data_IF_133382155712
#
_entry.id   IF_133382155712
#
_cell.length_a   1.000
_cell.length_b   1.000
_cell.length_c   1.000
_cell.angle_alpha   90.00
_cell.angle_beta   90.00
_cell.angle_gamma   90.00
#
_symmetry.space_group_name_H-M   'P 1'
#
loop_
_entity.id
_entity.type
_entity.pdbx_description
1 polymer ?
#
# COMPACT_ATOMS: atom_id res chain seq x y z
N UNK A 1 16.49 1.79 -28.09
CA UNK A 1 14.47 1.78 -28.64
C UNK A 1 14.30 2.96 -29.12
N UNK A 2 14.33 2.62 -30.15
CA UNK A 2 13.59 4.49 -30.61
C UNK A 2 12.05 5.18 -29.94
N UNK A 3 11.99 5.69 -29.14
CA UNK A 3 10.64 6.12 -28.78
C UNK A 3 10.08 7.01 -29.63
N UNK A 4 8.57 6.81 -30.55
CA UNK A 4 8.62 7.84 -31.23
C UNK A 4 7.90 9.08 -30.17
N UNK A 5 8.22 10.45 -30.54
CA UNK A 5 8.05 11.07 -30.15
C UNK A 5 6.56 12.14 -30.19
N UNK A 6 6.54 11.64 -31.30
CA UNK A 6 5.27 12.22 -32.13
C UNK A 6 4.05 12.04 -31.01
N UNK A 7 3.55 12.69 -30.20
CA UNK A 7 2.68 12.04 -29.10
C UNK A 7 1.00 12.53 -29.46
N UNK A 8 0.45 11.11 -29.41
CA UNK A 8 -0.68 11.38 -29.84
C UNK A 8 -1.71 11.89 -28.65
N UNK A 9 -2.67 12.63 -29.14
CA UNK A 9 -3.19 13.06 -28.39
C UNK A 9 -4.27 12.46 -27.82
N UNK A 10 -4.85 12.09 -26.72
CA UNK A 10 -5.73 11.32 -26.22
C UNK A 10 -6.93 11.96 -25.42
N UNK A 11 -7.68 11.20 -24.77
CA UNK A 11 -8.76 11.85 -24.00
C UNK A 11 -8.91 12.55 -22.93
N UNK A 12 -9.80 13.61 -23.19
CA UNK A 12 -10.02 14.48 -21.60
C UNK A 12 -10.97 14.32 -20.89
N UNK A 13 -10.26 14.26 -19.21
CA UNK A 13 -11.14 13.90 -17.93
C UNK A 13 -10.99 15.40 -17.28
N UNK A 14 -12.04 15.13 -16.34
CA UNK A 14 -11.88 15.60 -15.23
C UNK A 14 -10.77 15.56 -14.12
N UNK A 15 -10.58 14.33 -14.24
CA UNK A 15 -9.33 14.19 -12.86
C UNK A 15 -8.21 13.07 -13.62
N UNK A 16 -6.99 13.22 -13.84
CA UNK A 16 -6.26 12.12 -13.57
C UNK A 16 -5.55 11.49 -12.72
N UNK A 17 -5.53 10.15 -12.53
CA UNK A 17 -4.63 9.50 -11.07
C UNK A 17 -3.47 8.43 -11.61
N UNK A 18 -2.47 8.82 -11.25
CA UNK A 18 -1.33 8.33 -11.58
C UNK A 18 -1.46 7.34 -10.85
N UNK A 19 -1.09 5.90 -11.19
CA UNK A 19 -1.10 4.69 -10.26
C UNK A 19 -2.37 4.15 -9.43
N UNK A 20 -2.46 2.83 -9.36
CA UNK A 20 -3.68 1.98 -9.21
C UNK A 20 -3.85 1.66 -7.77
N UNK A 21 -2.47 1.98 -7.05
CA UNK A 21 -2.24 1.59 -5.81
C UNK A 21 -2.91 1.76 -4.38
N UNK A 22 -2.53 1.69 -3.01
CA UNK A 22 -3.31 2.30 -1.89
C UNK A 22 -4.26 3.55 -2.01
N UNK A 23 -3.08 4.32 -2.28
CA UNK A 23 -3.81 5.59 -2.34
C UNK A 23 -4.39 6.23 -3.97
N UNK A 24 -4.13 5.93 -4.82
CA UNK A 24 -4.66 6.05 -5.94
C UNK A 24 -6.02 5.20 -6.10
N UNK A 25 -5.96 4.04 -5.61
CA UNK A 25 -7.61 3.71 -5.86
C UNK A 25 -8.39 4.49 -4.64
N UNK A 26 -8.11 5.08 -3.55
CA UNK A 26 -8.57 6.17 -2.98
C UNK A 26 -9.16 7.44 -3.57
N UNK A 27 -8.38 7.90 -3.90
CA UNK A 27 -8.28 9.06 -5.22
C UNK A 27 -9.40 8.53 -6.25
N UNK A 28 -9.34 7.12 -7.40
CA UNK A 28 -10.15 7.23 -7.81
C UNK A 28 -12.40 6.98 -7.48
N UNK A 29 -11.58 6.60 -6.31
CA UNK A 29 -12.90 5.95 -5.45
C UNK A 29 -13.92 7.57 -5.60
N UNK A 30 -12.98 8.34 -4.35
CA UNK A 30 -13.73 9.77 -3.97
C UNK A 30 -13.81 10.88 -4.94
N UNK A 31 -12.93 10.73 -6.49
CA UNK A 31 -13.50 11.52 -7.48
C UNK A 31 -14.53 11.46 -7.86
N UNK A 32 -14.44 9.63 -8.49
CA UNK A 32 -15.74 9.35 -9.26
C UNK A 32 -16.98 9.64 -8.35
N UNK A 33 -17.21 9.20 -7.48
CA UNK A 33 -18.42 9.06 -6.17
C UNK A 33 -18.85 10.39 -5.99
N UNK A 34 -17.93 11.68 -6.45
CA UNK A 34 -18.29 12.99 -7.06
C UNK A 34 -18.57 13.18 -7.76
N UNK A 35 -18.91 12.27 -8.59
CA UNK A 35 -19.42 12.51 -10.43
C UNK A 35 -18.46 12.98 -11.43
N UNK A 36 -16.97 13.15 -10.99
CA UNK A 36 -16.13 13.23 -11.88
C UNK A 36 -15.65 12.16 -12.59
N UNK A 37 -15.14 12.60 -14.11
CA UNK A 37 -14.66 11.61 -15.03
C UNK A 37 -13.31 11.20 -14.97
N UNK A 38 -12.43 10.05 -14.58
CA UNK A 38 -11.53 9.85 -13.80
C UNK A 38 -10.81 9.22 -15.17
N UNK A 39 -9.54 8.65 -15.33
CA UNK A 39 -8.53 7.87 -15.65
C UNK A 39 -8.00 7.93 -14.62
N UNK A 40 -7.23 6.77 -14.39
CA UNK A 40 -6.27 5.81 -13.42
C UNK A 40 -5.32 5.40 -14.59
N UNK A 41 -4.16 6.05 -14.69
CA UNK A 41 -3.18 5.32 -15.46
C UNK A 41 -2.29 4.55 -14.80
N UNK A 42 -2.04 2.99 -14.95
CA UNK A 42 -0.83 2.09 -14.49
C UNK A 42 -0.17 1.73 -15.05
N UNK A 43 0.73 1.70 -14.68
CA UNK A 43 2.27 1.41 -15.50
C UNK A 43 2.38 -0.33 -15.81
N UNK A 44 1.69 -1.05 -14.93
CA UNK A 44 1.71 -2.27 -15.12
C UNK A 44 0.06 -3.27 -15.84
N UNK A 45 0.58 -4.44 -15.91
CA UNK A 45 -0.04 -4.79 -16.12
C UNK A 45 -2.01 -5.00 -15.81
N UNK A 46 -2.64 -5.19 -16.39
CA UNK A 46 -4.17 -5.87 -15.61
C UNK A 46 -4.14 -6.51 -14.93
N UNK A 47 -4.34 -6.80 -13.53
CA UNK A 47 -4.61 -7.90 -12.83
C UNK A 47 -6.70 -7.51 -12.60
N UNK A 48 -7.20 -8.45 -12.72
CA UNK A 48 -8.62 -8.52 -12.41
C UNK A 48 -8.71 -9.79 -11.15
N UNK A 49 -9.27 -8.61 -9.79
CA UNK A 49 -10.34 -9.11 -8.99
C UNK A 49 -10.78 -11.07 -8.76
N UNK A 50 -10.17 -11.67 -7.99
CA UNK A 50 -10.41 -13.32 -8.03
C UNK A 50 -9.79 -13.87 -9.45
N UNK A 51 -10.04 -13.58 -11.01
CA UNK A 51 -9.72 -13.95 -11.40
C UNK A 51 -7.95 -14.07 -12.15
N UNK A 52 -7.76 -13.14 -11.76
CA UNK A 52 -6.04 -12.56 -11.60
C UNK A 52 -5.10 -13.15 -10.68
N UNK A 53 -5.88 -14.00 -9.24
CA UNK A 53 -5.01 -14.49 -8.40
C UNK A 53 -4.51 -15.98 -9.02
N UNK A 54 -3.57 -16.02 -9.54
CA UNK A 54 -3.13 -17.62 -9.87
C UNK A 54 -3.10 -18.63 -9.03
N UNK A 55 -2.47 -18.45 -8.24
CA UNK A 55 -2.15 -19.48 -7.25
C UNK A 55 -2.82 -19.42 -6.17
N UNK A 56 -4.37 -18.38 -5.86
CA UNK A 56 -4.88 -17.94 -4.43
C UNK A 56 -5.61 -19.66 -4.14
N UNK A 57 -5.91 -20.37 -5.41
CA UNK A 57 -6.51 -21.64 -4.73
C UNK A 57 -5.55 -22.80 -4.48
N UNK A 58 -4.36 -22.72 -5.24
CA UNK A 58 -3.72 -23.97 -5.45
C UNK A 58 -3.12 -24.41 -4.12
N UNK A 59 -3.13 -25.66 -3.75
CA UNK A 59 -2.30 -26.59 -2.62
C UNK A 59 -1.01 -26.78 -2.57
N UNK A 60 -0.02 -26.70 -1.50
CA UNK A 60 1.30 -26.85 -1.50
C UNK A 60 1.87 -28.07 -2.46
N UNK A 61 1.38 -28.72 -2.77
CA UNK A 61 1.90 -29.84 -3.84
C UNK A 61 1.86 -29.17 -5.29
N UNK A 62 0.96 -28.29 -5.75
CA UNK A 62 0.95 -27.95 -7.28
C UNK A 62 1.51 -26.83 -7.26
N UNK A 63 2.74 -26.57 -6.80
CA UNK A 63 3.36 -25.95 -6.81
C UNK A 63 4.74 -26.57 -7.13
N UNK A 64 5.75 -26.34 -8.53
CA UNK A 64 7.02 -26.58 -8.53
C UNK A 64 7.75 -26.61 -7.17
N UNK A 65 8.98 -27.65 -6.82
CA UNK A 65 9.40 -27.42 -5.59
C UNK A 65 9.13 -27.17 -4.70
N UNK A 66 7.52 -27.57 -4.28
CA UNK A 66 7.05 -26.97 -3.01
C UNK A 66 6.76 -26.00 -2.72
N UNK A 67 6.48 -24.78 -3.46
CA UNK A 67 6.64 -23.63 -3.04
C UNK A 67 7.75 -22.53 -2.83
N UNK A 68 9.04 -23.52 -3.06
CA UNK A 68 10.60 -22.95 -2.50
C UNK A 68 11.19 -21.79 -3.99
N UNK A 69 11.43 -21.34 -3.77
CA UNK A 69 12.32 -20.23 -3.75
C UNK A 69 13.38 -20.97 -4.88
N UNK A 70 13.75 -20.75 -5.98
CA UNK A 70 14.69 -21.39 -6.99
C UNK A 70 16.09 -20.42 -6.83
N UNK A 71 17.20 -20.88 -7.15
CA UNK A 71 18.68 -19.82 -7.11
C UNK A 71 18.62 -18.46 -8.26
N UNK A 72 17.52 -19.13 -9.67
CA UNK A 72 17.14 -18.26 -10.73
C UNK A 72 15.98 -17.43 -10.01
N UNK A 73 15.48 -17.85 -9.26
CA UNK A 73 14.10 -17.14 -8.68
C UNK A 73 14.87 -15.71 -7.50
N UNK A 74 15.62 -16.09 -7.25
CA UNK A 74 16.53 -15.32 -5.71
C UNK A 74 17.74 -14.10 -6.88
N UNK A 75 17.80 -14.72 -7.86
CA UNK A 75 18.51 -13.47 -8.66
C UNK A 75 17.67 -12.78 -9.27
N UNK A 76 16.53 -13.28 -9.90
CA UNK A 76 15.48 -12.36 -10.65
C UNK A 76 14.36 -11.40 -9.44
N UNK A 77 14.40 -11.81 -8.29
CA UNK A 77 13.75 -10.95 -7.22
C UNK A 77 14.57 -10.30 -6.19
N UNK A 78 15.89 -10.06 -6.46
CA UNK A 78 17.02 -10.32 -5.78
C UNK A 78 16.10 -8.89 -3.99
N UNK A 79 15.86 -8.30 -4.59
CA UNK A 79 14.96 -6.88 -3.61
C UNK A 79 14.10 -7.79 -2.86
N UNK A 80 13.52 -8.29 -2.96
CA UNK A 80 12.26 -8.64 -2.32
C UNK A 80 13.25 -10.07 -1.52
N UNK A 81 14.41 -10.78 -1.59
CA UNK A 81 15.20 -12.02 -0.63
C UNK A 81 15.62 -11.48 0.22
N UNK A 82 16.49 -9.99 -0.03
CA UNK A 82 16.93 -9.61 0.84
C UNK A 82 16.17 -9.19 2.23
N UNK A 83 15.04 -8.57 1.93
CA UNK A 83 14.19 -7.84 2.95
C UNK A 83 13.04 -9.45 3.67
N UNK A 84 13.32 -9.83 3.26
CA UNK A 84 12.45 -11.33 4.05
C UNK A 84 10.66 -11.30 3.52
N UNK A 85 10.52 -10.52 2.34
CA UNK A 85 9.36 -10.69 1.68
C UNK A 85 9.66 -12.39 0.71
N UNK A 86 10.47 -12.67 0.50
CA UNK A 86 10.45 -13.94 -0.15
C UNK A 86 9.91 -14.54 -1.04
N UNK A 87 9.88 -13.59 -2.13
CA UNK A 87 9.22 -14.23 -3.53
C UNK A 87 9.50 -15.37 -3.52
N UNK A 88 8.30 -16.16 -3.33
CA UNK A 88 8.52 -17.62 -3.70
C UNK A 88 7.32 -18.06 -4.71
N UNK A 89 6.85 -19.06 -5.35
CA UNK A 89 6.27 -19.68 -6.54
C UNK A 89 4.81 -19.54 -5.90
N UNK A 90 4.17 -18.92 -5.04
CA UNK A 90 3.29 -18.96 -4.28
C UNK A 90 2.40 -17.62 -4.65
N UNK A 91 3.72 -16.12 -4.72
CA UNK A 91 2.90 -15.02 -4.65
C UNK A 91 3.94 -14.11 -5.57
N UNK A 92 5.38 -14.44 -5.91
CA UNK A 92 6.29 -13.56 -7.02
C UNK A 92 5.06 -13.02 -8.46
N UNK A 93 4.59 -13.62 -8.55
CA UNK A 93 3.79 -12.94 -9.77
C UNK A 93 2.92 -11.90 -9.70
N UNK A 94 3.14 -11.55 -8.16
CA UNK A 94 2.70 -10.15 -7.66
C UNK A 94 3.99 -9.32 -7.77
N UNK A 95 5.25 -9.47 -7.53
CA UNK A 95 6.43 -8.39 -7.64
C UNK A 95 6.99 -8.59 -9.01
N UNK A 96 7.55 -7.72 -8.96
CA UNK A 96 8.22 -7.38 -10.08
C UNK A 96 9.59 -8.03 -10.01
N UNK A 97 10.09 -8.11 -11.42
CA UNK A 97 11.02 -8.77 -11.50
C UNK A 97 12.24 -7.77 -11.76
N UNK A 98 13.34 -8.19 -10.62
CA UNK A 98 14.24 -6.91 -11.15
C UNK A 98 15.32 -6.84 -11.52
N UNK A 99 15.76 -8.12 -12.32
CA UNK A 99 16.39 -8.36 -13.37
C UNK A 99 16.01 -8.31 -14.77
N UNK A 100 14.69 -8.15 -15.11
CA UNK A 100 13.77 -7.56 -16.00
C UNK A 100 13.84 -5.88 -16.27
N UNK A 101 13.64 -5.04 -14.88
CA UNK A 101 13.44 -4.25 -14.52
C UNK A 101 14.05 -3.47 -13.45
N UNK A 102 15.90 -3.57 -13.83
CA UNK A 102 17.11 -2.79 -12.62
C UNK A 102 16.21 -1.60 -12.58
N UNK A 103 16.72 -1.49 -11.13
CA UNK A 103 17.36 -0.11 -10.91
C UNK A 103 18.70 -0.06 -10.00
N UNK A 104 19.25 1.54 -10.28
CA UNK A 104 20.47 1.49 -9.84
C UNK A 104 20.64 2.60 -8.68
N UNK A 105 21.31 2.01 -7.58
CA UNK A 105 21.94 2.46 -6.39
C UNK A 105 23.68 3.04 -6.49
N UNK A 106 23.33 4.21 -5.79
CA UNK A 106 24.45 5.18 -6.15
C UNK A 106 25.48 4.86 -5.20
N UNK A 107 24.63 4.78 -3.72
CA UNK A 107 25.47 4.92 -2.55
C UNK A 107 24.26 3.68 -1.99
N UNK A 108 24.68 2.81 -1.37
CA UNK A 108 24.39 1.97 0.01
C UNK A 108 22.84 1.56 0.34
N UNK A 109 22.57 0.32 -0.09
CA UNK A 109 21.91 -0.63 0.32
C UNK A 109 20.16 -0.43 0.72
N UNK A 110 19.36 0.35 -0.40
CA UNK A 110 18.17 0.11 -0.32
C UNK A 110 17.49 -0.62 -1.41
N UNK A 111 16.69 -1.52 -0.70
CA UNK A 111 16.10 -2.41 -1.73
C UNK A 111 14.85 -2.35 -1.93
N UNK A 112 14.56 -1.61 -2.89
CA UNK A 112 13.14 -1.15 -3.73
C UNK A 112 12.42 -2.55 -4.20
N UNK A 113 11.17 -2.73 -2.88
CA UNK A 113 9.92 -3.86 -3.58
C UNK A 113 9.48 -2.88 -4.18
N UNK A 114 9.09 -3.67 -5.70
CA UNK A 114 7.81 -3.02 -6.72
C UNK A 114 7.04 -4.18 -7.29
N UNK A 115 5.78 -3.27 -7.61
CA UNK A 115 5.13 -4.29 -7.80
C UNK A 115 4.31 -3.32 -8.95
N UNK A 116 4.29 -4.09 -10.35
CA UNK A 116 3.77 -2.95 -11.41
C UNK A 116 2.77 -4.12 -12.05
N UNK A 117 1.27 -3.57 -11.70
CA UNK A 117 0.29 -4.32 -11.84
C UNK A 117 -0.75 -3.50 -11.02
N UNK A 118 -2.67 -3.69 -11.69
CA UNK A 118 -3.40 -3.33 -10.73
C UNK A 118 -3.20 -3.32 -9.70
N UNK A 119 -3.46 -2.21 -8.50
CA UNK A 119 -3.38 -2.27 -7.49
C UNK A 119 -2.34 -2.19 -6.26
N UNK A 120 -1.05 -2.60 -7.47
CA UNK A 120 0.16 -2.43 -6.99
C UNK A 120 0.29 -2.92 -5.45
N UNK A 121 0.92 -2.46 -4.66
CA UNK A 121 1.03 -3.05 -3.42
C UNK A 121 0.52 -3.10 -2.42
N UNK A 122 -0.82 -2.28 -2.64
CA UNK A 122 -2.29 -2.86 -2.01
C UNK A 122 -2.36 -4.36 -1.28
N UNK A 123 -2.02 -5.70 -2.92
CA UNK A 123 -1.72 -6.90 -2.64
C UNK A 123 -0.72 -7.26 -1.54
N UNK A 124 -0.27 -6.72 -1.42
CA UNK A 124 1.67 -7.67 -0.71
C UNK A 124 1.83 -6.60 0.55
N UNK A 125 0.66 -5.60 1.09
CA UNK A 125 1.05 -5.07 2.24
C UNK A 125 0.26 -6.01 3.93
N UNK A 126 1.26 -5.67 4.88
CA UNK A 126 0.77 -6.41 6.01
C UNK A 126 -0.13 -6.31 6.62
N UNK A 127 -1.38 -5.28 6.43
CA UNK A 127 -2.51 -4.87 6.70
C UNK A 127 -2.66 -4.41 7.91
N UNK A 128 -1.56 -4.05 8.85
CA UNK A 128 -1.91 -3.38 9.83
C UNK A 128 -2.25 -1.91 10.12
N UNK A 129 -2.84 -1.50 10.66
CA UNK A 129 -4.05 -0.61 10.30
C UNK A 129 -4.54 0.32 11.47
N UNK A 130 -3.17 1.21 12.21
CA UNK A 130 -3.21 1.98 13.14
C UNK A 130 -3.27 3.69 13.11
N UNK A 131 -3.98 4.16 13.99
CA UNK A 131 -4.07 5.58 14.12
C UNK A 131 -2.55 6.24 14.81
N UNK A 132 -2.07 7.17 14.22
CA UNK A 132 -0.98 7.99 14.87
C UNK A 132 -2.01 9.05 15.88
N UNK A 133 -1.12 8.87 16.63
CA UNK A 133 -1.11 9.31 17.78
C UNK A 133 -1.20 11.41 18.03
N UNK A 134 -2.06 11.74 18.79
CA UNK A 134 -1.48 13.49 19.09
C UNK A 134 0.44 13.75 19.09
N UNK A 135 0.91 12.59 20.39
CA UNK A 135 2.77 13.08 19.74
C UNK A 135 3.12 12.73 18.75
N UNK A 136 3.09 11.47 17.44
CA UNK A 136 2.86 11.56 16.49
C UNK A 136 3.02 12.35 15.63
N UNK A 137 1.80 13.59 15.85
CA UNK A 137 2.19 14.69 14.90
C UNK A 137 2.57 15.86 15.61
N UNK A 138 2.73 15.69 16.47
CA UNK A 138 3.77 17.15 17.10
C UNK A 138 5.27 16.77 17.56
N UNK A 139 5.50 15.73 17.22
CA UNK A 139 6.91 15.00 17.60
C UNK A 139 8.07 16.20 17.04
N UNK A 140 8.27 16.06 15.61
CA UNK A 140 8.98 17.83 15.65
C UNK A 140 8.81 18.51 15.62
N UNK A 141 7.70 19.57 15.94
CA UNK A 141 7.75 20.47 16.91
C UNK A 141 8.31 20.22 18.51
N UNK A 142 7.74 19.23 19.02
CA UNK A 142 8.35 19.16 20.48
C UNK A 142 9.63 18.72 20.57
N UNK A 143 10.22 18.03 19.86
CA UNK A 143 12.02 17.57 19.77
C UNK A 143 12.37 18.58 18.95
N UNK A 144 12.39 19.64 18.70
CA UNK A 144 12.98 20.93 18.14
C UNK A 144 13.57 20.54 16.46
N UNK A 145 13.01 19.34 16.05
CA UNK A 145 13.73 18.41 14.81
C UNK A 145 13.16 18.62 13.60
N UNK A 146 13.33 18.63 12.35
CA UNK A 146 12.82 19.20 11.30
C UNK A 146 11.80 20.18 10.73
N UNK A 147 10.93 19.18 10.48
CA UNK A 147 9.71 20.58 10.57
C UNK A 147 8.23 20.16 10.85
N UNK A 148 7.85 21.00 12.00
CA UNK A 148 6.16 20.45 12.11
C UNK A 148 5.36 20.67 11.31
N UNK A 149 4.54 19.48 11.40
CA UNK A 149 3.30 18.78 10.77
C UNK A 149 2.02 20.27 10.36
N UNK A 150 1.55 20.78 9.34
CA UNK A 150 0.52 21.48 9.86
C UNK A 150 -0.45 20.82 9.69
N UNK A 151 -0.73 19.57 10.06
CA UNK A 151 -1.55 19.11 10.56
C UNK A 151 -1.72 18.91 12.52
N UNK A 152 -2.96 18.16 12.73
CA UNK A 152 -2.71 17.50 13.99
C UNK A 152 -4.00 16.84 13.99
N UNK A 153 -3.81 15.91 15.06
CA UNK A 153 -4.78 14.47 15.09
C UNK A 153 -6.02 14.52 14.74
N UNK A 154 -6.30 15.41 15.95
CA UNK A 154 -7.77 16.29 15.65
C UNK A 154 -8.49 16.17 13.99
N UNK A 155 -7.73 16.82 13.20
CA UNK A 155 -7.51 16.97 11.69
C UNK A 155 -8.01 16.03 11.22
N UNK A 156 -7.19 15.00 11.42
CA UNK A 156 -7.23 13.15 10.68
C UNK A 156 -8.10 12.57 11.34
N UNK A 157 -8.87 12.58 12.88
CA UNK A 157 -9.54 11.90 13.21
C UNK A 157 -10.80 11.39 12.65
N UNK A 158 -11.55 12.31 11.90
CA UNK A 158 -12.89 11.80 11.00
C UNK A 158 -12.34 11.25 10.14
N UNK A 159 -11.57 11.02 9.18
CA UNK A 159 -10.83 10.28 8.09
C UNK A 159 -10.44 9.13 8.39
N UNK A 160 -9.74 8.59 10.19
CA UNK A 160 -9.79 7.62 9.97
C UNK A 160 -10.64 7.03 10.37
N UNK A 161 -11.76 6.98 10.91
CA UNK A 161 -12.80 6.81 11.25
C UNK A 161 -13.71 6.60 9.46
N UNK A 162 -13.77 7.21 8.70
CA UNK A 162 -13.99 6.86 7.35
C UNK A 162 -13.25 5.87 6.73
N UNK A 163 -12.05 6.04 6.74
CA UNK A 163 -11.02 4.91 5.89
C UNK A 163 -11.48 3.43 6.82
N UNK A 164 -11.57 3.42 8.28
CA UNK A 164 -11.76 2.11 8.91
C UNK A 164 -12.80 1.38 8.50
N UNK A 165 -14.20 2.67 8.36
CA UNK A 165 -15.57 1.76 8.15
C UNK A 165 -15.38 1.45 6.35
N UNK A 166 -14.82 2.01 6.07
CA UNK A 166 -15.03 1.30 4.50
C UNK A 166 -14.05 0.22 4.25
N UNK A 167 -12.61 0.39 4.44
CA UNK A 167 -11.52 -0.27 4.75
C UNK A 167 -12.23 -2.17 5.34
N UNK A 168 -12.86 -1.79 5.93
CA UNK A 168 -13.18 -2.88 7.15
C UNK A 168 -12.09 -3.38 8.36
N UNK A 169 -11.47 -2.40 9.12
CA UNK A 169 -10.66 -2.97 9.90
C UNK A 169 -11.36 -3.39 11.39
N UNK A 170 -10.91 -4.48 11.52
CA UNK A 170 -11.13 -5.40 13.07
C UNK A 170 -9.94 -4.79 13.94
N UNK A 171 -10.51 -5.07 14.70
CA UNK A 171 -9.69 -4.72 16.06
C UNK A 171 -10.76 -4.45 17.24
N UNK A 172 -9.65 -4.03 18.17
CA UNK A 172 -10.73 -3.48 19.80
C UNK A 172 -10.21 -2.60 19.94
N UNK A 173 -11.14 -2.06 20.77
CA UNK A 173 -10.99 -0.59 21.55
C UNK A 173 -10.06 -0.44 22.84
N UNK A 174 -8.83 -0.22 22.95
CA UNK A 174 -8.14 -0.77 24.42
C UNK A 174 -8.24 0.56 25.07
N UNK A 175 -8.83 1.91 24.99
CA UNK A 175 -9.04 2.80 25.70
C UNK A 175 -7.68 3.52 26.31
N UNK A 176 -6.18 3.37 25.32
CA UNK A 176 -4.91 4.16 25.13
C UNK A 176 -4.63 4.99 24.80
N UNK A 177 -4.05 5.98 24.89
CA UNK A 177 -3.85 7.40 24.43
C UNK A 177 -3.08 6.78 23.43
N UNK A 178 -1.87 6.15 23.63
CA UNK A 178 -0.66 5.73 22.49
C UNK A 178 -1.51 5.01 21.11
N UNK A 179 -2.13 4.28 21.98
CA UNK A 179 -3.08 3.50 20.56
C UNK A 179 -4.60 4.09 20.42
N UNK A 180 -4.37 5.69 20.16
CA UNK A 180 -5.90 5.88 19.77
C UNK A 180 -7.10 4.83 18.60
N UNK A 181 -8.33 4.67 19.61
CA UNK A 181 -9.23 3.80 19.65
C UNK A 181 -10.05 4.55 18.28
N UNK A 182 -10.67 3.04 17.66
CA UNK A 182 -10.77 3.31 16.40
C UNK A 182 -12.36 3.46 15.66
N UNK A 183 -13.18 2.81 14.64
CA UNK A 183 -14.35 2.22 14.14
C UNK A 183 -14.36 0.80 13.59
N UNK A 184 -14.17 0.06 14.35
CA UNK A 184 -13.41 -1.46 14.20
C UNK A 184 -14.71 -2.54 13.99
N UNK A 185 -14.46 -3.82 12.95
CA UNK A 185 -15.13 -4.66 13.17
C UNK A 185 -14.83 -5.57 14.61
N UNK A 186 -15.72 -6.47 15.02
CA UNK A 186 -15.39 -7.40 15.91
C UNK A 186 -13.70 -7.75 15.20
N UNK A 187 -12.87 -8.07 16.73
CA UNK A 187 -11.34 -8.78 16.71
C UNK A 187 -11.25 -10.04 16.08
N UNK A 188 -10.69 -10.89 15.72
CA UNK A 188 -10.44 -12.03 15.54
C UNK A 188 -9.78 -12.60 17.21
N UNK A 189 -10.11 -13.87 17.20
CA UNK A 189 -9.19 -14.40 18.38
C UNK A 189 -8.16 -14.55 18.47
N UNK A 190 -7.49 -14.43 19.75
CA UNK A 190 -6.36 -14.57 20.14
C UNK A 190 -5.72 -16.43 19.93
N UNK A 191 -5.13 -16.83 19.88
CA UNK A 191 -4.72 -18.15 20.05
C UNK A 191 -4.30 -18.57 21.66
N UNK A 192 -3.76 -19.75 21.70
CA UNK A 192 -3.51 -20.27 23.19
C UNK A 192 -2.41 -19.54 23.38
N UNK A 193 -1.22 -19.79 22.81
CA UNK A 193 0.05 -19.12 23.04
C UNK A 193 0.10 -17.55 23.39
N UNK A 194 -0.77 -16.79 22.60
CA UNK A 194 -0.89 -15.51 22.25
C UNK A 194 -1.50 -15.04 23.35
N UNK A 195 -2.48 -15.64 24.29
CA UNK A 195 -3.44 -15.51 25.33
C UNK A 195 -2.19 -15.53 26.36
N UNK A 196 -1.53 -16.55 26.64
CA UNK A 196 -0.35 -16.77 27.34
C UNK A 196 0.44 -15.98 27.29
N UNK A 197 1.27 -15.62 26.24
CA UNK A 197 1.96 -14.45 26.18
C UNK A 197 2.05 -13.12 26.46
N UNK A 198 0.44 -12.42 26.53
CA UNK A 198 -0.10 -11.79 26.78
C UNK A 198 -0.54 -11.12 28.48
N UNK A 199 -0.42 -12.43 28.84
CA UNK A 199 -0.63 -12.64 30.19
C UNK A 199 0.92 -12.88 30.97
N UNK A 200 1.32 -13.29 30.86
CA UNK A 200 2.95 -13.25 31.15
C UNK A 200 4.03 -11.92 30.79
N UNK A 201 3.81 -11.06 29.64
CA UNK A 201 4.24 -9.78 29.36
C UNK A 201 3.21 -8.65 30.32
N UNK A 202 1.84 -8.99 30.58
CA UNK A 202 1.19 -8.00 31.32
C UNK A 202 1.65 -8.24 32.70
N UNK A 203 2.07 -9.71 33.64
CA UNK A 203 1.73 -10.03 34.90
C UNK A 203 3.72 -9.87 35.11
N UNK A 204 4.41 -9.98 34.28
CA UNK A 204 5.91 -9.86 34.41
C UNK A 204 6.32 -8.04 34.05
N UNK A 205 5.81 -7.34 33.24
CA UNK A 205 6.16 -6.42 33.08
C UNK A 205 5.29 -5.32 32.93
N UNK A 206 4.14 -5.51 33.62
CA UNK A 206 2.83 -4.41 33.27
C UNK A 206 2.80 -3.88 31.91
N UNK A 207 2.93 -4.45 30.74
CA UNK A 207 2.84 -3.65 30.01
C UNK A 207 1.33 -4.60 29.17
N UNK A 208 0.53 -3.63 28.42
CA UNK A 208 -0.38 -3.98 27.91
C UNK A 208 -0.01 -4.98 25.99
N UNK A 209 -0.50 -6.28 25.85
CA UNK A 209 -0.58 -6.35 24.68
C UNK A 209 -1.79 -6.49 23.84
N UNK A 210 -2.09 -6.26 22.82
CA UNK A 210 -3.60 -6.49 22.34
C UNK A 210 -3.53 -7.11 20.68
N UNK A 211 -4.72 -7.11 20.65
CA UNK A 211 -4.35 -7.83 18.97
C UNK A 211 -4.11 -6.33 17.61
N UNK A 212 -3.79 -7.03 16.90
CA UNK A 212 -3.07 -6.24 15.72
C UNK A 212 -4.70 -5.86 15.57
N UNK A 213 -4.73 -4.38 14.77
CA UNK A 213 -5.81 -3.60 14.16
C UNK A 213 -5.26 -4.03 12.38
N UNK A 214 -6.36 -4.86 12.02
CA UNK A 214 -5.63 -5.28 10.81
C UNK A 214 -7.44 -5.30 9.23
N UNK A 215 -7.20 -4.96 8.57
CA UNK A 215 -7.47 -4.55 7.37
C UNK A 215 -8.17 -6.15 6.67
N UNK A 216 -8.46 -7.14 7.29
CA UNK A 216 -9.94 -8.05 6.90
C UNK A 216 -10.89 -8.12 7.73
N UNK A 217 -12.15 -8.13 6.93
CA UNK A 217 -13.28 -8.15 7.31
C UNK A 217 -13.45 -9.22 8.25
N UNK A 218 -14.06 -9.02 9.27
CA UNK A 218 -14.48 -10.29 9.93
C UNK A 218 -16.40 -10.17 10.39
N UNK A 219 -16.92 -8.98 9.76
CA UNK A 219 -18.37 -8.74 10.09
C UNK A 219 -18.24 -7.76 8.65
N UNK A 220 -18.47 -8.51 7.79
CA UNK A 220 -18.72 -7.21 6.13
C UNK A 220 -20.37 -6.53 6.60
N UNK A 221 -20.40 -5.55 6.28
CA UNK A 221 -22.00 -4.77 6.03
C UNK A 221 -21.69 -4.34 4.65
N UNK A 222 -23.00 -3.51 4.27
CA UNK A 222 -23.21 -3.16 2.73
C UNK A 222 -22.45 -2.78 2.17
N UNK A 223 -21.95 -1.63 3.20
CA UNK A 223 -20.87 -1.10 2.08
C UNK A 223 -19.60 -2.03 1.24
N UNK A 224 -19.57 -3.46 1.75
CA UNK A 224 -18.49 -3.87 1.72
C UNK A 224 -19.11 -5.47 0.73
N UNK A 225 -20.19 -6.24 0.93
CA UNK A 225 -21.29 -7.01 0.29
C UNK A 225 -21.37 -6.55 -1.26
N UNK A 226 -21.79 -5.12 -0.93
CA UNK A 226 -21.79 -4.77 -1.99
C UNK A 226 -21.17 -4.66 -3.35
N UNK A 227 -19.45 -4.53 -2.82
CA UNK A 227 -18.31 -4.54 -3.63
C UNK A 227 -17.56 -6.21 -3.48
N UNK A 228 -19.01 -7.28 -3.64
CA UNK A 228 -18.38 -8.52 -3.67
C UNK A 228 -17.58 -8.96 -2.40
N UNK A 229 -17.31 -8.41 -1.52
CA UNK A 229 -16.14 -8.76 -0.52
C UNK A 229 -17.26 -9.33 0.72
N UNK A 230 -16.29 -9.93 1.49
CA UNK A 230 -16.92 -11.47 2.87
C UNK A 230 -16.15 -11.40 3.46
N UNK A 231 -16.23 -12.16 4.67
CA UNK A 231 -15.86 -12.17 5.45
C UNK A 231 -14.31 -13.07 5.11
N UNK A 232 -13.16 -12.74 6.19
CA UNK A 232 -12.21 -13.77 6.37
C UNK A 232 -12.55 -15.07 6.77
N UNK A 233 -12.00 -15.79 6.07
CA UNK A 233 -12.01 -17.27 5.87
C UNK A 233 -10.95 -18.10 6.71
N UNK A 234 -9.93 -17.82 7.24
CA UNK A 234 -8.92 -18.01 8.06
C UNK A 234 -8.00 -18.88 7.23
N UNK A 235 -7.81 -18.92 5.66
CA UNK A 235 -6.62 -19.86 4.69
C UNK A 235 -5.51 -19.23 4.84
N UNK A 236 -4.47 -18.66 5.75
CA UNK A 236 -3.88 -18.00 5.40
C UNK A 236 -2.89 -18.02 4.36
N UNK A 237 -3.58 -17.67 2.84
CA UNK A 237 -2.93 -17.30 2.14
C UNK A 237 -2.85 -16.17 1.12
N UNK A 238 -2.91 -14.99 2.40
CA UNK A 238 -3.15 -13.64 2.23
C UNK A 238 -2.43 -13.18 0.99
N UNK A 239 -1.02 -13.46 0.98
CA UNK A 239 -0.18 -12.76 0.08
C UNK A 239 0.04 -13.64 -1.12
N UNK A 240 -1.29 -14.21 -1.35
CA UNK A 240 -1.61 -14.97 -2.82
C UNK A 240 -2.54 -14.32 -3.64
N UNK A 241 -3.20 -13.13 -3.07
CA UNK A 241 -4.47 -12.57 -3.26
C UNK A 241 -5.67 -12.93 -2.30
N UNK A 242 -6.66 -12.61 -2.25
CA UNK A 242 -8.02 -12.70 -1.88
C UNK A 242 -9.19 -13.09 -2.26
N UNK A 243 -9.32 -14.31 -2.49
CA UNK A 243 -10.43 -13.78 -3.80
C UNK A 243 -12.00 -13.49 -3.06
N UNK A 244 -12.02 -13.73 -1.63
CA UNK A 244 -12.94 -13.06 -0.39
C UNK A 244 -13.11 -11.89 -0.57
N UNK A 245 -11.91 -11.11 -1.11
CA UNK A 245 -11.92 -9.48 -0.64
C UNK A 245 -11.96 -8.70 1.06
N UNK A 246 -11.93 -10.28 1.68
CA UNK A 246 -11.77 -9.80 3.13
C UNK A 246 -10.54 -8.88 3.45
N UNK A 247 -9.49 -9.69 2.86
CA UNK A 247 -8.11 -8.51 2.55
C UNK A 247 -8.45 -7.40 1.91
N UNK A 248 -8.35 -6.49 2.59
CA UNK A 248 -8.54 -5.03 1.82
C UNK A 248 -6.95 -4.91 0.51
N UNK A 249 -7.31 -4.46 -0.16
CA UNK A 249 -6.61 -3.84 -1.51
C UNK A 249 -7.64 -3.14 -2.37
N UNK A 250 -7.12 -1.87 -3.32
CA UNK A 250 -7.62 -1.22 -4.12
C UNK A 250 -8.37 -2.02 -5.25
N UNK A 251 -8.00 -3.64 -5.49
CA UNK A 251 -8.45 -4.06 -6.32
C UNK A 251 -9.78 -4.73 -5.79
N UNK A 252 -9.70 -4.77 -4.72
CA UNK A 252 -10.78 -5.44 -4.28
C UNK A 252 -12.23 -4.65 -3.60
N UNK A 253 -11.77 -3.31 -3.52
CA UNK A 253 -12.14 -2.31 -2.67
C UNK A 253 -12.83 -1.17 -3.36
N UNK A 254 -11.54 -0.23 -3.32
CA UNK A 254 -11.65 1.35 -4.16
C UNK A 254 -11.45 1.35 -5.47
N UNK A 255 -10.89 0.69 -6.36
CA UNK A 255 -11.35 0.28 -7.53
C UNK A 255 -12.77 -0.34 -7.95
N UNK A 256 -13.13 -1.46 -7.31
CA UNK A 256 -14.95 -1.65 -7.99
C UNK A 256 -15.57 -0.63 -6.90
N UNK A 257 -15.36 0.23 -6.30
CA UNK A 257 -16.41 1.16 -5.98
C UNK A 257 -16.58 1.89 -6.92
N UNK A 258 -14.98 2.98 -7.32
CA UNK A 258 -15.15 3.37 -8.44
C UNK A 258 -15.45 3.36 -9.94
N UNK A 259 -15.21 2.29 -10.32
CA UNK A 259 -16.03 1.52 -11.20
C UNK A 259 -17.55 1.27 -11.66
N UNK A 260 -18.23 1.18 -9.93
CA UNK A 260 -19.45 1.09 -9.84
C UNK A 260 -20.02 2.29 -10.46
N UNK A 261 -19.58 3.72 -10.38
CA UNK A 261 -20.10 4.59 -11.08
C UNK A 261 -19.98 5.02 -12.28
N UNK A 262 -19.50 4.09 -12.95
CA UNK A 262 -19.33 4.06 -14.52
C UNK A 262 -18.48 5.27 -14.95
N UNK A 263 -18.20 6.23 -14.13
CA UNK A 263 -16.80 7.14 -14.29
C UNK A 263 -15.48 7.15 -14.53
N UNK A 264 -15.14 5.67 -14.14
CA UNK A 264 -13.90 5.59 -14.09
C UNK A 264 -13.35 4.79 -15.68
N UNK A 265 -12.07 5.38 -16.53
CA UNK A 265 -11.62 4.50 -17.02
C UNK A 265 -9.89 4.24 -16.76
N UNK A 266 -9.71 2.79 -17.11
CA UNK A 266 -8.38 2.29 -16.29
C UNK A 266 -7.66 2.08 -17.95
N UNK A 267 -6.21 2.57 -17.44
CA UNK A 267 -5.07 2.73 -18.57
C UNK A 267 -4.25 1.78 -18.27
N UNK A 268 -3.75 0.87 -18.71
CA UNK A 268 -2.57 -0.09 -18.06
C UNK A 268 -1.84 -0.18 -18.95
N UNK A 269 -0.52 -0.86 -18.40
CA UNK A 269 0.79 -0.48 -19.63
C UNK A 269 1.19 0.70 -19.68
N UNK A 270 0.77 1.79 -18.90
CA UNK A 270 0.84 3.27 -19.13
C UNK A 270 2.16 3.86 -18.27
N UNK A 271 3.24 3.83 -18.74
CA UNK A 271 4.06 4.47 -17.73
C UNK A 271 3.94 5.81 -17.96
N UNK A 272 3.64 6.99 -17.03
CA UNK A 272 3.58 8.02 -17.11
C UNK A 272 5.09 8.75 -16.90
N UNK A 273 5.18 9.26 -17.68
CA UNK A 273 6.90 9.77 -17.60
C UNK A 273 7.19 11.12 -17.09
N UNK A 274 5.91 12.24 -17.39
CA UNK A 274 6.09 13.35 -16.76
C UNK A 274 4.78 14.25 -16.89
N UNK A 275 4.35 14.93 -15.64
CA UNK A 275 2.94 15.97 -16.24
C UNK A 275 3.35 17.07 -17.00
N UNK A 276 2.47 17.47 -17.77
CA UNK A 276 2.68 18.61 -18.99
C UNK A 276 2.13 19.61 -18.21
N UNK A 277 3.20 20.51 -17.96
CA UNK A 277 2.91 22.35 -17.29
C UNK A 277 2.81 22.95 -18.28
N UNK A 278 1.28 23.79 -18.57
CA UNK A 278 1.18 25.35 -19.11
C UNK A 278 1.91 26.18 -18.44
N UNK A 279 2.63 26.54 -19.39
CA UNK A 279 3.57 28.32 -19.64
C UNK A 279 2.69 29.21 -18.93
N UNK A 280 1.60 29.13 -20.19
CA UNK A 280 0.53 30.45 -20.16
C UNK A 280 0.02 30.52 -18.97
N UNK A 281 -0.89 29.51 -18.80
CA UNK A 281 -1.65 29.40 -17.11
C UNK A 281 -0.90 28.85 -16.13
N UNK A 282 0.17 29.05 -15.82
CA UNK A 282 0.89 28.28 -14.68
C UNK A 282 0.19 27.06 -14.04
N UNK A 283 -0.18 26.37 -15.22
CA UNK A 283 -0.53 25.04 -14.32
C UNK A 283 -0.51 23.62 -14.72
N UNK A 284 -0.50 22.23 -13.86
CA UNK A 284 -0.93 21.43 -14.57
C UNK A 284 -1.82 21.15 -15.58
N UNK A 285 -2.04 20.44 -16.49
CA UNK A 285 -2.73 20.09 -17.72
C UNK A 285 -2.84 18.58 -18.12
N UNK A 286 -2.47 18.11 -18.14
CA UNK A 286 -1.85 16.74 -18.50
C UNK A 286 -0.87 16.16 -17.99
N UNK A 287 -0.84 14.55 -18.30
CA UNK A 287 0.25 13.46 -18.49
C UNK A 287 1.04 13.12 -19.52
N UNK A 288 2.02 13.18 -19.94
CA UNK A 288 2.95 12.31 -21.04
C UNK A 288 3.17 10.89 -20.51
N UNK A 289 2.60 10.08 -21.26
CA UNK A 289 2.52 8.47 -21.15
C UNK A 289 3.22 7.56 -22.16
N UNK A 290 4.30 6.89 -21.49
CA UNK A 290 4.86 5.75 -22.96
C UNK A 290 3.71 4.83 -22.53
N UNK A 291 3.33 4.25 -23.81
CA UNK A 291 2.77 2.99 -23.61
C UNK A 291 3.90 1.72 -23.62
N UNK A 292 3.86 0.71 -22.33
CA UNK A 292 4.93 -0.03 -22.73
C UNK A 292 5.15 -1.28 -23.47
N UNK A 293 4.24 -1.12 -24.46
CA UNK A 293 3.94 -2.19 -24.96
C UNK A 293 4.12 -2.13 -26.46
N UNK A 294 4.19 -0.49 -27.02
CA UNK A 294 4.49 -0.16 -28.45
C UNK A 294 5.27 0.91 -28.25
N UNK A 295 5.79 1.35 -27.06
CA UNK A 295 6.67 2.42 -27.20
C UNK A 295 6.00 3.72 -27.67
N UNK A 296 4.34 4.07 -28.08
CA UNK A 296 4.15 5.06 -28.29
C UNK A 296 4.01 6.23 -27.53
N UNK A 297 4.40 7.38 -27.51
CA UNK A 297 3.93 8.74 -26.49
C UNK A 297 2.32 9.26 -27.11
N UNK A 298 1.89 9.14 -25.56
CA UNK A 298 0.57 9.92 -25.67
C UNK A 298 0.10 10.47 -24.35
N UNK A 299 -0.51 12.04 -24.79
CA UNK A 299 -0.96 12.82 -24.06
C UNK A 299 -2.62 12.29 -23.34
N UNK A 300 -2.54 12.83 -22.39
CA UNK A 300 -4.14 12.53 -21.52
C UNK A 300 -4.14 14.19 -20.51
N UNK A 301 -5.34 14.80 -20.96
CA UNK A 301 -5.60 16.08 -20.05
C UNK A 301 -6.77 15.93 -19.21
N UNK A 302 -6.48 16.69 -17.99
CA UNK A 302 -7.42 16.80 -17.45
C UNK A 302 -6.94 18.48 -16.18
N UNK A 303 -7.58 18.96 -15.61
CA UNK A 303 -7.84 20.06 -14.71
C UNK A 303 -7.54 19.57 -13.35
N UNK A 304 -7.12 18.05 -13.04
CA UNK A 304 -6.58 17.99 -11.35
C UNK A 304 -5.95 16.64 -11.89
N UNK A 305 -4.58 16.34 -11.58
CA UNK A 305 -3.82 15.59 -11.46
C UNK A 305 -3.52 14.82 -10.25
N UNK A 306 -3.35 13.51 -9.85
CA UNK A 306 -3.17 12.85 -8.47
C UNK A 306 -2.12 12.07 -8.67
N UNK A 307 -1.00 12.47 -7.72
CA UNK A 307 0.11 11.66 -8.49
C UNK A 307 0.24 10.31 -7.64
N UNK A 308 0.07 9.42 -7.69
CA UNK A 308 -0.09 8.23 -6.64
C UNK A 308 0.65 6.83 -7.20
N UNK A 309 1.78 7.29 -7.29
CA UNK A 309 3.10 6.26 -8.35
C UNK A 309 4.17 6.06 -7.05
N UNK A 310 3.53 5.92 -5.78
CA UNK A 310 4.13 5.64 -4.57
C UNK A 310 5.38 6.92 -4.80
N UNK A 311 6.17 7.11 -3.12
CA UNK A 311 6.83 7.61 -3.17
C UNK A 311 8.09 7.67 -4.22
N UNK A 312 8.76 6.84 -4.29
CA UNK A 312 10.05 6.88 -5.34
C UNK A 312 9.19 7.56 -6.73
N UNK A 313 8.53 6.29 -7.45
CA UNK A 313 7.63 6.57 -8.60
C UNK A 313 7.59 8.27 -9.01
N UNK A 314 6.59 8.87 -7.75
CA UNK A 314 6.06 9.99 -7.78
C UNK A 314 7.25 10.87 -8.20
N UNK A 315 7.73 11.14 -7.44
CA UNK A 315 8.93 11.92 -7.02
C UNK A 315 9.99 11.55 -8.44
N UNK A 316 10.50 10.33 -9.19
CA UNK A 316 10.75 10.07 -10.33
C UNK A 316 10.04 11.38 -11.42
N UNK A 317 8.35 11.25 -11.58
CA UNK A 317 7.74 11.35 -12.26
C UNK A 317 8.03 13.17 -12.29
N UNK A 318 7.60 13.59 -11.22
CA UNK A 318 7.77 15.48 -10.75
C UNK A 318 9.32 15.96 -11.35
N UNK A 319 10.44 14.86 -10.86
CA UNK A 319 11.81 15.22 -11.17
C UNK A 319 12.14 15.38 -12.91
N UNK A 320 11.20 14.32 -13.21
CA UNK A 320 11.24 14.63 -14.74
C UNK A 320 10.38 15.43 -15.66
N UNK A 321 9.27 16.22 -14.76
CA UNK A 321 8.36 17.17 -15.53
C UNK A 321 9.48 18.40 -15.34
N UNK A 322 9.81 18.69 -16.36
CA UNK A 322 10.36 19.81 -16.67
C UNK A 322 10.19 20.79 -17.65
N UNK A 323 10.26 22.20 -16.73
CA UNK A 323 9.95 23.20 -17.70
C UNK A 323 11.04 24.53 -17.91
N UNK A 324 10.70 25.85 -18.46
CA UNK A 324 11.40 26.67 -18.43
C UNK A 324 11.20 27.19 -16.61
N UNK A 325 10.39 27.33 -16.08
CA UNK A 325 10.22 27.50 -14.82
C UNK A 325 10.40 26.60 -13.28
N UNK A 326 10.38 25.10 -13.83
CA UNK A 326 11.11 24.07 -13.27
C UNK A 326 11.87 23.26 -13.48
N UNK A 327 13.00 24.37 -13.20
CA UNK A 327 14.26 23.08 -14.23
C UNK A 327 14.63 22.04 -13.37
N UNK A 328 14.46 21.92 -12.52
CA UNK A 328 14.61 20.97 -11.29
C UNK A 328 13.81 19.96 -10.77
N UNK A 329 12.65 20.07 -11.29
CA UNK A 329 11.51 19.20 -11.55
C UNK A 329 10.15 20.08 -11.23
N UNK A 330 8.49 19.72 -11.13
CA UNK A 330 7.89 20.48 -11.27
C UNK A 330 7.84 20.27 -8.89
N UNK A 331 7.36 21.98 -8.92
CA UNK A 331 7.26 22.25 -7.82
C UNK A 331 8.40 21.75 -7.10
N UNK A 332 9.89 22.03 -7.36
CA UNK A 332 10.83 21.62 -6.61
C UNK A 332 11.62 23.03 -6.64
N UNK A 333 10.37 24.10 -6.16
CA UNK A 333 11.39 25.32 -6.06
C UNK A 333 12.24 25.47 -4.79
N UNK A 334 11.92 24.89 -3.75
CA UNK A 334 12.89 24.59 -2.50
C UNK A 334 13.62 23.39 -2.77
N UNK A 335 14.20 22.92 -3.49
CA UNK A 335 15.13 21.95 -3.97
C UNK A 335 14.59 20.51 -2.36
N UNK A 336 13.89 20.23 -2.35
CA UNK A 336 13.25 19.22 -1.20
C UNK A 336 12.86 18.47 -1.71
N UNK A 337 12.53 18.04 -3.20
CA UNK A 337 12.08 17.34 -3.61
C UNK A 337 13.30 15.79 -4.15
N UNK A 338 12.37 14.52 -3.66
CA UNK A 338 13.26 13.62 -3.41
C UNK A 338 14.21 13.64 -2.34
N UNK A 339 14.13 14.77 -1.56
CA UNK A 339 14.91 14.44 -0.50
C UNK A 339 14.29 13.65 0.82
N UNK A 340 14.56 13.54 2.13
CA UNK A 340 14.57 12.95 3.18
C UNK A 340 13.36 12.13 3.25
N UNK A 341 13.89 10.77 2.08
CA UNK A 341 13.07 9.81 2.15
C UNK A 341 12.96 8.83 3.17
N UNK A 342 12.30 8.59 4.50
CA UNK A 342 12.65 7.83 5.71
C UNK A 342 11.97 6.57 5.11
N UNK A 343 12.27 5.22 5.85
CA UNK A 343 11.84 3.99 5.78
C UNK A 343 11.76 3.55 7.18
N UNK A 344 11.13 2.39 7.41
CA UNK A 344 10.57 1.35 8.91
C UNK A 344 12.31 1.15 9.19
N UNK A 345 12.50 1.08 10.57
CA UNK A 345 13.52 -0.21 11.07
C UNK A 345 13.28 -1.52 10.95
N UNK A 346 13.82 -1.99 10.25
CA UNK A 346 13.31 -3.41 9.74
C UNK A 346 14.69 -4.24 10.29
N UNK A 347 14.45 -5.81 10.27
CA UNK A 347 15.12 -6.44 11.10
C UNK A 347 15.50 -6.64 12.85
N UNK A 348 14.75 -5.33 13.33
CA UNK A 348 14.98 -5.75 14.35
C UNK A 348 13.83 -6.19 15.28
N UNK A 349 14.00 -7.46 16.09
CA UNK A 349 13.18 -8.20 16.68
C UNK A 349 14.00 -8.97 17.18
N UNK A 350 13.52 -10.58 18.50
CA UNK A 350 14.41 -11.25 19.18
C UNK A 350 12.79 -12.61 18.76
N UNK A 351 13.42 -13.73 18.87
CA UNK A 351 13.11 -15.01 18.76
C UNK A 351 12.80 -16.02 19.57
N UNK A 352 11.98 -16.47 20.37
CA UNK A 352 11.99 -17.64 21.63
C UNK A 352 11.37 -18.33 20.98
N UNK A 353 11.63 -20.15 21.53
CA UNK A 353 10.78 -20.89 22.13
C UNK A 353 9.86 -21.07 22.77
N UNK A 354 8.35 -20.90 22.97
CA UNK A 354 7.73 -20.94 23.91
C UNK A 354 6.74 -22.37 24.22
N UNK A 355 7.55 -23.37 25.62
CA UNK A 355 7.38 -24.73 25.81
C UNK A 355 5.93 -24.91 26.39
N UNK A 356 5.65 -26.03 25.94
CA UNK A 356 3.72 -26.39 26.66
C UNK A 356 3.25 -25.96 25.20
N UNK A 357 3.16 -25.53 24.04
CA UNK A 357 2.13 -25.36 22.99
C UNK A 357 2.53 -26.28 21.84
N UNK A 358 3.72 -27.17 21.79
CA UNK A 358 4.44 -28.01 20.51
C UNK A 358 3.50 -28.78 19.89
N UNK A 359 2.79 -29.14 20.44
CA UNK A 359 1.46 -30.13 19.35
C UNK A 359 0.47 -29.06 19.24
N UNK A 360 0.37 -27.11 19.42
CA UNK A 360 -0.76 -26.92 19.02
C UNK A 360 -0.73 -26.35 17.38
N UNK A 361 -1.75 -26.88 16.68
CA UNK A 361 -1.93 -26.98 15.33
C UNK A 361 -2.28 -25.32 15.32
N UNK A 362 -1.37 -24.80 14.26
CA UNK A 362 -1.62 -23.49 13.83
C UNK A 362 -1.85 -23.24 12.55
N UNK A 363 -2.57 -24.09 11.77
CA UNK A 363 -2.23 -24.13 10.26
C UNK A 363 -4.21 -23.39 10.21
N UNK A 364 -4.84 -22.34 9.30
CA UNK A 364 -5.61 -21.76 8.83
C UNK A 364 -5.84 -20.95 10.07
N UNK A 365 -4.97 -20.18 10.81
CA UNK A 365 -5.05 -19.51 11.67
C UNK A 365 -5.38 -17.85 11.41
N UNK A 366 -5.09 -16.61 12.94
CA UNK A 366 -5.63 -15.87 12.22
C UNK A 366 -4.44 -15.10 11.28
N UNK A 367 -5.01 -14.27 10.26
CA UNK A 367 -3.61 -13.53 9.58
C UNK A 367 -2.65 -12.34 9.75
N UNK A 368 -2.59 -12.27 11.27
CA UNK A 368 -1.59 -10.94 11.83
C UNK A 368 -1.85 -11.52 13.31
N UNK A 369 -0.60 -10.50 13.66
CA UNK A 369 -0.37 -10.82 15.29
C UNK A 369 -0.49 -9.97 16.16
N UNK A 370 -0.13 -10.09 17.52
CA UNK A 370 -0.08 -9.34 18.57
C UNK A 370 0.67 -7.94 18.12
N UNK A 371 -0.17 -6.76 19.25
CA UNK A 371 0.63 -5.79 18.83
C UNK A 371 1.07 -5.22 20.59
N UNK A 372 2.06 -5.08 20.53
CA UNK A 372 2.77 -4.42 22.14
C UNK A 372 2.52 -2.72 21.67
N UNK A 373 1.92 -1.84 22.24
CA UNK A 373 2.24 -0.55 22.13
C UNK A 373 3.46 0.37 22.71
N UNK A 374 3.22 1.42 22.39
CA UNK A 374 4.74 2.04 22.92
C UNK A 374 4.75 2.20 24.36
N UNK A 375 5.39 1.88 24.71
CA UNK A 375 5.73 2.31 26.17
C UNK A 375 7.23 2.65 26.81
N UNK A 376 7.98 3.40 25.60
CA UNK A 376 9.08 3.99 26.11
C UNK A 376 9.00 5.28 25.35
N UNK A 377 9.42 6.44 25.42
CA UNK A 377 9.25 7.98 24.84
C UNK A 377 8.30 8.38 24.95
N UNK A 378 7.40 7.96 25.60
CA UNK A 378 5.58 8.78 25.86
C UNK A 378 5.39 9.28 27.14
N UNK A 379 4.08 10.04 26.74
CA UNK A 379 4.84 10.97 27.70
C UNK A 379 5.59 11.55 28.63
N UNK A 380 5.89 11.50 29.85
CA UNK A 380 6.36 12.45 30.62
C UNK A 380 7.91 11.18 30.36
N UNK A 381 7.90 10.28 30.54
CA UNK A 381 9.49 9.12 29.77
C UNK A 381 10.05 9.76 28.29
N UNK A 382 10.98 9.82 29.19
CA UNK A 382 12.79 10.47 28.12
C UNK A 382 13.73 9.47 27.61
#
# INVERSE_FOLDING_TARGET
MNINIDAIKGQTFDAIVVGSGISGGWAAKELTEKGLKVAVIERGREIKHIEGYETAMKHPWEFDHRGRPTNMAAEEYWAGMRTGYTPNEEHRYLFENDKQNPYIEKKGGFDWIRAYHTGGKSLLWGRHSYRWNKQDFEANAKDGIGTDWPIRYEDMAPWYSYVEKFAGISGQAEGLDVLPDGEFQPAMAMTAPEVHFKNEVNKKLGRPVTLGRVAHLTNPGKVHTDLGRSSCNFRNKCMRGCPYGAYFSSLSATLPAAMRTKRLTMVHNSIVSEIIYDEATQKAKGVRVIDQNTMEVREYFAKIIFVNAGAIGSTSILMNSKSSRYRNGLGNDSDQLGRNIMDHHLNVGASATVEGFESDYMFGNRPNSLYIPRFRNWGKDK
#
